data_IF_393584931660
#
_entry.id   IF_393584931660
#
_cell.length_a   1.000
_cell.length_b   1.000
_cell.length_c   1.000
_cell.angle_alpha   90.00
_cell.angle_beta   90.00
_cell.angle_gamma   90.00
#
_symmetry.space_group_name_H-M   'P 1'
#
loop_
_entity.id
_entity.type
_entity.pdbx_description
1 polymer ?
#
# COMPACT_ATOMS: atom_id res chain seq x y z
N UNK A 1 29.76 -39.15 -29.29
CA UNK A 1 29.46 -38.58 -28.55
C UNK A 1 30.52 -37.33 -28.27
N UNK A 2 30.39 -36.01 -28.68
CA UNK A 2 30.98 -34.79 -28.48
C UNK A 2 31.55 -34.73 -27.17
N UNK A 3 32.76 -34.69 -26.48
CA UNK A 3 32.67 -34.28 -24.95
C UNK A 3 32.69 -32.70 -24.65
N UNK A 4 32.81 -31.92 -25.70
CA UNK A 4 31.86 -30.85 -25.12
C UNK A 4 30.69 -30.19 -24.66
N UNK A 5 29.80 -31.37 -25.55
CA UNK A 5 28.61 -31.61 -25.29
C UNK A 5 27.32 -31.15 -23.73
N UNK A 6 27.33 -30.84 -23.58
CA UNK A 6 25.95 -30.89 -21.99
C UNK A 6 25.18 -31.77 -22.59
N UNK A 7 25.16 -33.03 -21.76
CA UNK A 7 24.05 -34.07 -22.08
C UNK A 7 22.77 -33.74 -21.32
N UNK A 8 22.86 -33.17 -20.00
CA UNK A 8 22.22 -33.12 -19.26
C UNK A 8 22.32 -31.99 -17.62
N UNK A 9 21.69 -31.17 -17.07
CA UNK A 9 21.96 -30.40 -16.13
C UNK A 9 21.35 -30.68 -15.14
N UNK A 10 21.94 -31.14 -14.03
CA UNK A 10 21.38 -31.04 -12.55
C UNK A 10 21.38 -30.14 -11.47
N UNK A 11 19.99 -29.58 -11.32
CA UNK A 11 19.57 -28.24 -10.59
C UNK A 11 18.73 -28.51 -9.17
N UNK A 12 19.34 -28.02 -7.86
CA UNK A 12 18.53 -27.83 -6.77
C UNK A 12 17.49 -26.74 -6.94
N UNK A 13 16.02 -27.22 -6.60
CA UNK A 13 15.14 -25.99 -7.14
C UNK A 13 14.33 -25.76 -5.66
N UNK A 14 15.15 -26.37 -4.68
CA UNK A 14 14.42 -25.94 -3.20
C UNK A 14 14.19 -25.02 -2.87
N UNK A 15 15.24 -24.08 -3.02
CA UNK A 15 15.22 -22.77 -3.18
C UNK A 15 15.10 -22.55 -4.66
N UNK A 16 14.40 -20.87 -4.99
CA UNK A 16 14.45 -19.94 -6.61
C UNK A 16 14.39 -18.69 -6.13
N UNK A 17 14.98 -18.43 -7.16
CA UNK A 17 15.57 -16.62 -7.03
C UNK A 17 14.73 -16.09 -8.28
N UNK A 18 14.26 -14.75 -7.42
CA UNK A 18 13.08 -13.89 -8.28
C UNK A 18 14.17 -12.87 -8.26
N UNK A 19 14.31 -12.48 -9.81
CA UNK A 19 14.67 -11.32 -10.00
C UNK A 19 13.04 -10.19 -10.38
N UNK A 20 13.49 -9.07 -9.58
CA UNK A 20 12.78 -8.29 -10.06
C UNK A 20 13.51 -6.76 -10.63
N UNK A 21 12.86 -5.60 -11.53
CA UNK A 21 13.44 -4.67 -11.83
C UNK A 21 12.43 -3.52 -11.30
N UNK A 22 13.20 -2.41 -10.39
CA UNK A 22 12.66 -1.44 -9.47
C UNK A 22 13.45 -0.10 -9.68
N UNK A 23 12.30 1.05 -10.43
CA UNK A 23 12.73 2.00 -10.57
C UNK A 23 13.74 2.82 -9.86
N UNK A 24 14.75 3.43 -10.34
CA UNK A 24 15.98 3.77 -9.17
C UNK A 24 15.50 4.67 -8.69
N UNK A 25 14.27 5.46 -8.58
CA UNK A 25 13.64 6.40 -7.83
C UNK A 25 12.93 5.95 -6.41
N UNK A 26 12.87 4.32 -6.71
CA UNK A 26 12.58 3.85 -5.50
C UNK A 26 13.51 3.30 -4.38
N UNK A 27 14.59 3.48 -4.94
CA UNK A 27 15.88 2.76 -4.31
C UNK A 27 15.90 2.96 -2.70
N UNK A 28 16.26 4.11 -2.63
CA UNK A 28 15.81 5.21 -1.08
C UNK A 28 15.77 4.16 -0.21
N UNK A 29 14.42 3.45 -1.21
CA UNK A 29 13.27 2.71 0.04
C UNK A 29 13.85 1.36 0.39
N UNK A 30 14.69 1.06 -0.19
CA UNK A 30 15.13 -0.64 -0.56
C UNK A 30 16.17 -0.60 1.10
N UNK A 31 15.63 -2.00 1.29
CA UNK A 31 16.55 -2.38 2.38
C UNK A 31 16.89 -3.73 2.41
N UNK A 32 18.18 -4.55 2.21
CA UNK A 32 18.58 -6.30 2.38
C UNK A 32 17.48 -6.72 3.41
N UNK A 33 16.93 -7.88 3.31
CA UNK A 33 16.45 -8.18 4.27
C UNK A 33 14.89 -7.93 4.08
N UNK A 34 14.32 -7.42 3.34
CA UNK A 34 12.92 -6.80 3.47
C UNK A 34 12.06 -8.33 2.45
N UNK A 35 10.87 -8.28 3.11
CA UNK A 35 10.38 -9.25 2.74
C UNK A 35 9.20 -8.87 1.40
N UNK A 36 9.44 -9.90 0.45
CA UNK A 36 8.87 -9.86 -1.15
C UNK A 36 7.23 -11.12 -0.84
N UNK A 37 6.33 -10.67 -1.17
CA UNK A 37 5.22 -11.60 -2.20
C UNK A 37 5.89 -11.54 -3.45
N UNK A 38 5.77 -12.63 -3.88
CA UNK A 38 5.58 -13.24 -4.89
C UNK A 38 4.46 -13.86 -5.81
N UNK A 39 3.10 -13.31 -6.76
CA UNK A 39 2.66 -14.18 -7.18
C UNK A 39 2.75 -14.73 -8.71
N UNK A 40 2.92 -16.17 -8.86
CA UNK A 40 2.79 -16.46 -10.29
C UNK A 40 1.80 -15.87 -11.14
N UNK A 41 1.83 -15.81 -12.10
CA UNK A 41 1.18 -15.50 -13.83
C UNK A 41 0.11 -17.14 -13.44
N UNK A 42 -0.70 -16.42 -13.09
CA UNK A 42 -2.01 -17.71 -13.64
C UNK A 42 -2.57 -18.53 -12.26
N UNK A 43 -1.51 -17.69 -11.28
CA UNK A 43 -1.96 -18.56 -9.92
C UNK A 43 -2.35 -17.82 -8.60
N UNK A 44 -3.09 -18.01 -7.67
CA UNK A 44 -3.63 -17.05 -6.85
C UNK A 44 -2.76 -17.49 -5.36
N UNK A 45 -1.71 -18.06 -5.29
CA UNK A 45 -0.94 -18.25 -4.66
C UNK A 45 -0.06 -17.87 -4.30
N UNK A 46 0.37 -16.84 -2.88
CA UNK A 46 1.66 -15.83 -3.07
C UNK A 46 2.94 -16.77 -2.49
N UNK A 47 3.38 -16.43 -2.42
CA UNK A 47 4.98 -17.13 -1.87
C UNK A 47 6.31 -16.24 -1.62
N UNK A 48 6.16 -16.66 -0.38
CA UNK A 48 7.24 -15.50 0.44
C UNK A 48 8.47 -15.79 0.32
N UNK A 49 9.19 -14.38 0.05
CA UNK A 49 10.58 -14.12 -0.07
C UNK A 49 11.26 -13.19 0.47
N UNK A 50 12.54 -13.24 0.68
CA UNK A 50 13.36 -12.27 1.27
C UNK A 50 14.42 -11.05 0.56
N UNK A 51 14.70 -9.85 0.43
CA UNK A 51 15.55 -9.70 -0.74
C UNK A 51 16.75 -9.72 -0.04
N UNK A 52 17.68 -10.43 -0.82
CA UNK A 52 19.00 -10.45 -0.14
C UNK A 52 19.99 -10.06 -1.61
N UNK A 53 20.07 -9.45 -2.57
CA UNK A 53 20.71 -8.85 -3.15
C UNK A 53 20.27 -8.00 -4.22
N UNK A 54 20.96 -7.00 -4.28
CA UNK A 54 20.34 -5.34 -5.20
C UNK A 54 21.65 -5.07 -5.65
N UNK A 55 21.23 -4.80 -7.62
CA UNK A 55 22.81 -4.32 -7.75
C UNK A 55 23.06 -2.82 -7.69
N UNK A 56 24.14 -2.83 -8.02
CA UNK A 56 24.90 -1.39 -7.68
C UNK A 56 24.80 -0.81 -9.23
N UNK A 57 24.18 -1.09 -10.37
CA UNK A 57 23.97 -0.13 -11.80
C UNK A 57 22.81 -0.39 -11.69
N UNK A 58 22.23 0.68 -12.54
CA UNK A 58 20.84 1.02 -13.00
C UNK A 58 21.08 0.44 -14.75
N UNK A 59 19.85 -0.29 -15.08
CA UNK A 59 19.98 -0.18 -16.57
C UNK A 59 20.09 1.36 -17.18
N UNK A 60 20.97 1.97 -18.34
CA UNK A 60 20.69 3.22 -19.11
C UNK A 60 19.50 3.65 -19.94
N UNK A 61 18.68 2.45 -20.06
CA UNK A 61 17.82 2.77 -21.27
C UNK A 61 16.37 2.72 -20.61
N UNK A 62 16.20 1.77 -19.55
CA UNK A 62 15.19 1.08 -18.48
C UNK A 62 14.95 1.94 -17.37
N UNK A 63 16.66 2.56 -16.73
CA UNK A 63 16.28 3.29 -15.62
C UNK A 63 15.83 2.48 -14.19
N UNK A 64 15.89 0.86 -14.72
CA UNK A 64 15.42 0.13 -13.69
C UNK A 64 17.20 -0.60 -12.62
N UNK A 65 16.93 -0.79 -11.68
CA UNK A 65 17.73 -1.61 -10.66
C UNK A 65 17.10 -2.78 -10.77
N UNK A 66 18.18 -4.09 -10.65
CA UNK A 66 17.71 -5.48 -10.94
C UNK A 66 17.83 -5.55 -9.17
N UNK A 67 17.18 -6.40 -8.03
CA UNK A 67 17.38 -6.92 -7.61
C UNK A 67 16.72 -8.25 -7.36
N UNK A 68 17.21 -9.20 -6.44
CA UNK A 68 16.68 -10.51 -6.02
C UNK A 68 16.45 -10.59 -5.00
N UNK A 69 15.64 -11.54 -4.79
CA UNK A 69 14.93 -12.00 -4.14
C UNK A 69 15.12 -13.55 -3.66
N UNK A 70 15.08 -14.24 -2.19
CA UNK A 70 15.16 -15.80 -2.49
C UNK A 70 14.14 -15.96 -2.08
N UNK A 71 13.31 -17.28 -2.68
CA UNK A 71 12.12 -17.99 -2.41
C UNK A 71 11.97 -19.35 -1.55
N UNK A 72 11.73 -19.67 -0.73
CA UNK A 72 11.72 -20.96 -0.60
C UNK A 72 10.92 -21.91 -1.75
N UNK A 73 10.63 -23.18 -1.92
CA UNK A 73 10.27 -23.62 -3.07
C UNK A 73 10.34 -25.36 -2.76
N UNK A 74 9.79 -25.45 -1.19
CA UNK A 74 9.83 -27.26 -0.74
C UNK A 74 9.25 -27.60 -1.22
N UNK A 75 8.21 -27.20 -1.81
CA UNK A 75 6.71 -28.17 -2.37
C UNK A 75 7.28 -28.29 -4.03
N UNK A 76 8.13 -27.87 -4.87
CA UNK A 76 8.56 -27.95 -5.80
C UNK A 76 7.21 -27.04 -6.90
N UNK A 77 6.59 -26.16 -6.68
CA UNK A 77 5.91 -25.02 -6.85
C UNK A 77 6.31 -24.73 -8.53
N UNK A 78 7.13 -23.38 -7.73
CA UNK A 78 7.98 -22.46 -8.31
C UNK A 78 8.61 -23.60 -9.69
N UNK A 79 8.70 -23.00 -10.81
CA UNK A 79 9.65 -23.22 -11.58
C UNK A 79 10.12 -22.35 -12.45
N UNK A 80 11.50 -22.58 -13.04
CA UNK A 80 12.38 -21.92 -13.52
C UNK A 80 11.58 -21.59 -14.76
N UNK A 81 12.14 -20.18 -14.56
CA UNK A 81 11.75 -19.05 -15.90
C UNK A 81 9.80 -18.97 -16.04
N UNK A 82 9.61 -18.94 -14.62
CA UNK A 82 8.28 -18.42 -13.79
C UNK A 82 8.03 -17.26 -13.90
N UNK A 83 6.87 -16.37 -14.45
CA UNK A 83 7.11 -15.16 -14.40
C UNK A 83 5.73 -14.94 -13.57
N UNK A 84 5.68 -13.28 -12.86
CA UNK A 84 4.20 -12.98 -12.39
C UNK A 84 4.93 -11.41 -11.54
N UNK A 85 4.11 -11.43 -10.41
CA UNK A 85 4.08 -9.91 -9.77
C UNK A 85 4.90 -10.32 -8.57
N UNK A 86 5.84 -9.05 -8.41
CA UNK A 86 6.75 -9.18 -6.72
C UNK A 86 6.68 -7.92 -6.21
N UNK A 87 5.76 -7.66 -4.85
CA UNK A 87 5.72 -7.19 -4.06
C UNK A 87 6.63 -6.84 -2.75
N UNK A 88 7.67 -5.73 -2.60
CA UNK A 88 8.18 -5.51 -2.21
C UNK A 88 7.67 -4.76 -0.98
N UNK A 89 7.85 -5.26 0.31
CA UNK A 89 7.14 -5.10 1.61
C UNK A 89 7.91 -3.68 2.16
N UNK A 90 7.90 -2.43 1.84
CA UNK A 90 8.92 -1.41 2.07
C UNK A 90 8.31 -1.62 4.10
N UNK A 91 7.27 -1.30 4.44
CA UNK A 91 6.75 -0.82 6.13
C UNK A 91 5.66 -2.12 6.00
N UNK A 92 5.03 -2.44 7.57
CA UNK A 92 4.73 -3.37 7.90
C UNK A 92 4.21 -2.87 9.29
N UNK A 93 2.85 -2.29 9.32
CA UNK A 93 2.09 -1.51 10.81
C UNK A 93 0.74 -2.17 11.01
N UNK A 94 1.11 -2.75 12.18
CA UNK A 94 -0.36 -3.96 12.54
C UNK A 94 -1.36 -3.09 12.93
N UNK A 95 -0.98 -1.55 13.77
CA UNK A 95 -1.74 -0.94 14.44
C UNK A 95 -2.08 0.58 13.85
N UNK A 96 -2.09 0.53 12.51
CA UNK A 96 -1.97 1.36 11.90
C UNK A 96 -3.91 2.17 12.00
N UNK A 97 -4.32 2.62 11.94
CA UNK A 97 -5.80 3.80 11.29
C UNK A 97 -5.47 3.49 10.25
N UNK A 98 -6.30 3.16 9.63
CA UNK A 98 -6.70 2.92 8.03
C UNK A 98 -8.66 3.26 7.60
N UNK A 99 -8.63 4.45 6.85
CA UNK A 99 -9.56 4.71 6.10
C UNK A 99 -10.01 4.23 4.85
N UNK A 100 -11.27 4.18 4.35
CA UNK A 100 -10.93 4.35 2.53
C UNK A 100 -10.52 5.58 2.36
N UNK A 101 -9.71 5.53 1.14
CA UNK A 101 -9.18 6.94 0.40
C UNK A 101 -10.30 7.42 0.07
N UNK A 102 -11.12 7.24 -0.39
CA UNK A 102 -12.44 7.58 -0.93
C UNK A 102 -13.50 8.49 0.46
N UNK A 103 -12.90 8.16 1.61
CA UNK A 103 -13.47 8.57 2.93
C UNK A 103 -12.87 10.34 3.35
N UNK A 104 -11.56 10.57 2.78
CA UNK A 104 -11.15 11.93 3.20
C UNK A 104 -10.60 12.79 1.93
N UNK A 105 -10.93 14.10 2.10
CA UNK A 105 -11.28 15.06 1.24
C UNK A 105 -10.62 16.24 1.74
N UNK A 106 -9.99 17.08 0.60
CA UNK A 106 -9.11 17.81 0.39
C UNK A 106 -10.23 19.08 0.81
N UNK A 107 -9.57 19.78 1.73
CA UNK A 107 -10.63 20.87 1.99
C UNK A 107 -9.69 22.53 1.65
N UNK A 108 -9.05 22.21 0.94
CA UNK A 108 -8.27 23.65 0.66
C UNK A 108 -6.66 23.66 1.44
N UNK A 109 -6.11 23.73 2.50
CA UNK A 109 -4.98 23.55 3.40
C UNK A 109 -5.10 22.37 4.37
N UNK A 110 -6.23 21.37 4.16
CA UNK A 110 -6.34 20.26 5.25
C UNK A 110 -6.64 18.95 4.33
N UNK A 111 -6.48 17.65 4.77
CA UNK A 111 -7.27 16.89 4.77
C UNK A 111 -8.45 16.62 5.94
N UNK A 112 -9.55 16.45 5.25
CA UNK A 112 -11.15 15.96 6.19
C UNK A 112 -11.26 14.75 6.09
N UNK A 113 -12.27 13.93 7.07
CA UNK A 113 -12.72 13.61 7.22
C UNK A 113 -13.86 13.93 8.55
N UNK A 114 -15.25 12.89 7.81
CA UNK A 114 -16.65 13.16 8.72
C UNK A 114 -16.60 12.21 9.63
N UNK A 115 -16.91 12.70 10.83
CA UNK A 115 -16.77 11.52 11.70
C UNK A 115 -18.58 11.72 12.33
N UNK A 116 -18.72 10.62 12.68
CA UNK A 116 -20.36 10.03 13.08
C UNK A 116 -19.98 10.88 14.42
N UNK A 117 -21.30 11.80 15.00
CA UNK A 117 -21.80 11.75 16.20
C UNK A 117 -21.95 10.39 17.36
N UNK A 118 -21.09 10.51 18.15
CA UNK A 118 -21.99 9.63 19.51
C UNK A 118 -23.06 9.33 19.89
N UNK A 119 -24.09 10.60 19.95
CA UNK A 119 -25.14 10.39 19.81
C UNK A 119 -26.10 10.33 18.57
N UNK A 120 -25.44 9.84 17.58
CA UNK A 120 -26.73 9.68 16.42
C UNK A 120 -27.48 9.05 16.86
N UNK A 121 -27.60 7.78 17.43
CA UNK A 121 -28.45 7.00 17.26
C UNK A 121 -29.57 7.47 18.35
N UNK A 122 -29.43 8.18 19.45
CA UNK A 122 -29.99 8.35 20.58
C UNK A 122 -31.52 8.85 20.57
N UNK A 123 -31.80 9.54 19.73
CA UNK A 123 -33.12 9.66 19.05
C UNK A 123 -33.55 9.50 17.87
N UNK A 124 -34.40 8.58 16.92
CA UNK A 124 -34.61 8.58 15.62
C UNK A 124 -35.53 9.89 15.01
N UNK A 125 -35.48 10.85 15.74
CA UNK A 125 -35.73 12.27 15.23
C UNK A 125 -34.96 13.34 15.27
N UNK A 126 -33.36 12.82 15.70
CA UNK A 126 -33.01 14.30 15.82
C UNK A 126 -32.21 14.28 14.73
N UNK A 127 -31.45 15.50 14.76
CA UNK A 127 -30.41 15.44 13.16
C UNK A 127 -29.15 14.97 13.22
N UNK A 128 -29.03 13.89 12.14
CA UNK A 128 -27.67 13.15 11.92
C UNK A 128 -26.58 13.83 11.85
N UNK A 129 -25.90 14.17 13.16
CA UNK A 129 -24.79 15.29 13.08
C UNK A 129 -23.44 14.26 12.49
N UNK A 130 -22.68 15.02 12.04
CA UNK A 130 -21.15 14.29 11.58
C UNK A 130 -20.17 15.55 11.56
N UNK A 131 -19.08 15.53 12.71
CA UNK A 131 -18.22 16.43 12.95
C UNK A 131 -16.96 16.08 11.87
N UNK A 132 -17.12 17.33 11.07
CA UNK A 132 -15.70 17.57 10.19
C UNK A 132 -14.30 17.37 11.10
N UNK A 133 -13.52 16.91 10.88
CA UNK A 133 -11.91 16.78 11.31
C UNK A 133 -10.97 16.56 10.60
N UNK A 134 -10.21 17.61 10.82
CA UNK A 134 -8.44 17.69 10.33
C UNK A 134 -8.10 16.17 10.14
N UNK A 135 -7.38 15.56 9.25
CA UNK A 135 -6.74 14.47 9.62
C UNK A 135 -5.31 14.50 8.97
N UNK A 136 -4.21 13.87 9.66
CA UNK A 136 -2.99 13.83 9.10
C UNK A 136 -2.76 12.78 8.57
N UNK A 137 -2.63 12.37 6.76
CA UNK A 137 -2.50 10.97 6.26
C UNK A 137 -1.08 10.35 5.74
N UNK A 138 -1.07 9.16 6.00
CA UNK A 138 0.18 8.53 5.94
C UNK A 138 -0.03 7.92 4.50
N UNK A 139 0.55 6.57 4.34
CA UNK A 139 0.74 5.47 3.14
C UNK A 139 -0.56 5.15 2.73
N UNK A 140 -0.81 5.24 1.14
CA UNK A 140 -1.66 4.86 0.78
C UNK A 140 -1.50 3.16 -0.32
N UNK A 141 -2.00 2.14 0.39
CA UNK A 141 -2.22 0.72 0.10
C UNK A 141 -3.63 0.60 -0.39
N UNK A 142 -4.05 0.66 -2.04
CA UNK A 142 -4.76 0.42 -2.57
C UNK A 142 -5.78 1.43 -2.56
N UNK A 143 -6.85 0.54 -1.84
CA UNK A 143 -8.33 1.43 -1.38
C UNK A 143 -8.53 1.81 -0.34
N UNK A 144 -7.27 1.85 0.29
CA UNK A 144 -6.76 2.67 2.10
C UNK A 144 -6.04 3.55 2.14
N UNK A 145 -6.03 4.52 3.05
CA UNK A 145 -4.91 5.46 3.50
C UNK A 145 -5.14 5.55 5.32
N UNK A 146 -3.88 5.36 4.99
CA UNK A 146 -3.39 5.30 6.86
C UNK A 146 -3.44 6.52 7.60
N UNK A 147 -4.00 6.59 8.37
CA UNK A 147 -4.22 8.08 9.34
C UNK A 147 -3.47 8.33 10.51
N UNK A 148 -2.52 8.87 10.13
CA UNK A 148 -1.20 8.87 11.74
C UNK A 148 -2.03 9.75 12.58
N UNK A 149 -2.90 10.72 12.38
CA UNK A 149 -3.72 11.47 13.19
C UNK A 149 -5.18 12.01 13.22
N UNK A 150 -6.04 12.36 14.20
CA UNK A 150 -6.91 13.02 13.92
C UNK A 150 -8.54 12.08 13.63
N UNK A 151 -8.19 10.80 13.88
CA UNK A 151 -9.28 9.64 14.10
C UNK A 151 -8.20 8.64 14.71
N UNK A 152 -9.63 8.69 15.83
CA UNK A 152 -9.45 7.53 16.79
C UNK A 152 -10.06 6.10 17.20
N UNK A 153 -9.04 5.26 16.90
CA UNK A 153 -10.07 3.53 16.92
C UNK A 153 -11.53 3.33 17.44
N UNK A 154 -12.00 3.06 16.66
CA UNK A 154 -13.54 2.72 17.16
C UNK A 154 -14.37 4.40 16.42
N UNK A 155 -14.02 5.18 16.59
CA UNK A 155 -14.47 6.30 15.45
C UNK A 155 -15.10 5.23 14.32
N UNK A 156 -16.81 6.15 14.01
CA UNK A 156 -17.09 5.36 12.67
C UNK A 156 -16.96 7.27 11.62
N UNK A 157 -16.54 6.95 10.60
CA UNK A 157 -16.48 8.00 9.87
C UNK A 157 -17.30 7.21 8.58
N UNK A 158 -17.67 8.79 7.73
CA UNK A 158 -18.78 8.57 6.58
C UNK A 158 -17.29 8.46 5.68
N UNK A 159 -17.99 6.84 4.65
CA UNK A 159 -17.38 6.64 3.71
C UNK A 159 -18.09 6.62 2.01
N UNK A 160 -19.03 6.16 2.03
CA UNK A 160 -20.20 6.43 0.87
C UNK A 160 -21.17 7.66 1.10
N UNK A 161 -20.91 8.77 0.06
CA UNK A 161 -21.89 10.00 0.29
C UNK A 161 -20.82 11.11 1.48
N UNK A 162 -19.82 10.79 1.62
CA UNK A 162 -18.69 11.84 2.55
C UNK A 162 -18.51 12.99 1.46
N UNK A 163 -18.88 12.97 0.03
CA UNK A 163 -18.71 13.98 -0.98
C UNK A 163 -20.03 14.85 -0.49
N UNK A 164 -21.19 14.30 -0.37
CA UNK A 164 -22.17 14.71 -0.33
C UNK A 164 -22.43 16.10 1.05
N UNK A 165 -21.13 15.58 2.38
CA UNK A 165 -21.07 15.95 3.39
C UNK A 165 -20.06 17.51 3.16
N UNK A 166 -19.41 16.97 2.39
CA UNK A 166 -18.41 18.27 1.92
C UNK A 166 -19.26 19.25 0.71
N UNK A 167 -19.85 18.82 0.02
CA UNK A 167 -20.98 19.79 -0.47
C UNK A 167 -21.76 20.63 0.27
N UNK A 168 -21.98 19.82 1.58
CA UNK A 168 -23.27 20.69 2.02
C UNK A 168 -22.14 21.79 3.39
N UNK A 169 -20.71 21.10 3.48
CA UNK A 169 -20.01 21.88 4.16
C UNK A 169 -19.96 23.30 3.08
N UNK A 170 -19.43 23.12 2.21
CA UNK A 170 -18.27 23.93 1.56
C UNK A 170 -20.24 25.29 1.03
N UNK A 171 -21.18 24.96 0.54
CA UNK A 171 -22.20 25.93 1.28
C UNK A 171 -22.74 26.33 2.12
N UNK A 172 -22.19 25.93 3.63
CA UNK A 172 -22.43 26.43 4.63
C UNK A 172 -21.43 27.39 4.69
N UNK A 173 -19.75 27.43 4.31
CA UNK A 173 -18.91 28.41 4.26
C UNK A 173 -18.56 29.09 3.34
N UNK A 174 -19.81 29.62 2.25
CA UNK A 174 -19.76 30.19 1.61
C UNK A 174 -19.03 31.89 1.56
N UNK A 175 -17.99 31.83 1.68
CA UNK A 175 -17.33 33.54 2.14
C UNK A 175 -16.53 33.25 3.41
N UNK A 176 -16.36 32.31 4.04
CA UNK A 176 -15.45 32.29 5.31
C UNK A 176 -14.05 31.52 4.46
N UNK A 177 -13.07 32.43 4.85
CA UNK A 177 -11.47 31.65 4.30
C UNK A 177 -11.47 30.41 5.47
N UNK A 178 -10.73 29.50 5.49
CA UNK A 178 -9.91 28.60 5.91
C UNK A 178 -9.23 29.35 7.44
N UNK A 179 -10.55 28.64 8.45
CA UNK A 179 -10.03 29.20 9.26
C UNK A 179 -9.28 27.89 10.09
N UNK A 180 -7.90 27.27 9.69
CA UNK A 180 -7.34 26.45 10.29
C UNK A 180 -6.48 26.88 11.98
N UNK A 181 -7.87 26.97 12.41
CA UNK A 181 -7.30 27.15 14.08
C UNK A 181 -6.32 25.90 14.58
N UNK A 182 -4.76 26.15 14.66
CA UNK A 182 -3.82 25.27 14.90
C UNK A 182 -3.79 25.42 16.18
N UNK A 183 -4.50 24.49 16.82
CA UNK A 183 -4.19 24.36 18.22
C UNK A 183 -3.49 22.89 18.91
#
# INVERSE_FOLDING_TARGET
VDPSRILFQVADTRQMWLQLSVPLENMDQLALGQRIRFTPDGSRQVVDGVLDWVNTSADKDTRMVEVRAMLANADGRLRNETYGMGEIILREESDAIVVPTGASHWEGCCQVVFVRDKNYFDSPDSFKVFHVRSVRLGAVNGEVTEVISGVLPGEVIATSGSDVLKAQLLKNNLGAGCDCVAE
#
